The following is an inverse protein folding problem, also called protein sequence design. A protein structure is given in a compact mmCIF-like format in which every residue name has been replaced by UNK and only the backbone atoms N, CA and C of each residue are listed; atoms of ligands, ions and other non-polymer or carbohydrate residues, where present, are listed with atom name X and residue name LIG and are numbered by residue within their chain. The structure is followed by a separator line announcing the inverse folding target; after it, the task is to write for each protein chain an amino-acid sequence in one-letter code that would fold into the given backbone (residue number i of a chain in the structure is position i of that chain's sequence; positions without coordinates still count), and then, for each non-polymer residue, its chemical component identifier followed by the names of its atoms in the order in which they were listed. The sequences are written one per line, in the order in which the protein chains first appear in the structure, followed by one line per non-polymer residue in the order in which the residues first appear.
data_IF_621061948132
#
_entry.id   IF_621061948132
#
_cell.length_a   1.000
_cell.length_b   1.000
_cell.length_c   1.000
_cell.angle_alpha   90.00
_cell.angle_beta   90.00
_cell.angle_gamma   90.00
#
_symmetry.space_group_name_H-M   'P 1'
#
loop_
_entity.id
_entity.type
_entity.pdbx_description
1 polymer ?
#
# COMPACT_ATOMS: atom_id res chain seq x y z
N UNK A 1 -19.40 9.46 -4.99
CA UNK A 1 -19.00 9.25 -3.57
C UNK A 1 -18.05 7.66 -3.35
N UNK A 2 -17.09 8.54 -3.24
CA UNK A 2 -15.69 7.20 -2.85
C UNK A 2 -16.06 6.92 -1.20
N UNK A 3 -16.61 6.13 -1.23
CA UNK A 3 -16.61 5.15 0.06
C UNK A 3 -15.51 5.06 0.85
N UNK A 4 -15.39 6.33 2.11
CA UNK A 4 -14.73 5.67 3.13
C UNK A 4 -14.33 4.26 3.77
N UNK A 5 -13.81 3.39 3.01
CA UNK A 5 -13.94 2.30 3.68
C UNK A 5 -12.64 2.46 5.04
N UNK A 6 -12.88 1.60 6.14
CA UNK A 6 -12.40 1.55 6.75
C UNK A 6 -11.02 0.78 7.39
N UNK A 7 -10.02 1.35 7.03
CA UNK A 7 -8.78 1.23 6.65
C UNK A 7 -7.93 1.02 8.61
N UNK A 8 -7.72 0.34 8.74
CA UNK A 8 -6.42 0.02 9.86
C UNK A 8 -4.48 -0.21 9.60
N UNK A 9 -4.12 1.44 10.30
CA UNK A 9 -2.49 0.93 9.96
C UNK A 9 -2.02 0.89 11.42
N UNK A 10 -0.87 -0.01 10.63
CA UNK A 10 -0.25 -0.62 11.95
C UNK A 10 1.36 0.06 11.79
N UNK A 11 2.18 -0.02 12.74
CA UNK A 11 3.87 0.58 12.31
C UNK A 11 4.71 0.04 13.71
N UNK A 12 5.64 -1.11 13.06
CA UNK A 12 6.53 -1.55 14.22
C UNK A 12 8.14 -1.53 13.45
N UNK A 13 8.65 -1.23 14.21
CA UNK A 13 10.34 -1.25 13.83
C UNK A 13 10.73 -2.27 14.07
N UNK A 14 11.69 -3.10 13.70
CA UNK A 14 12.20 -4.36 13.43
C UNK A 14 14.11 -4.65 12.88
N UNK A 15 14.68 -4.58 13.93
CA UNK A 15 15.50 -3.75 13.33
C UNK A 15 16.20 -2.70 12.75
N UNK A 16 16.70 -2.99 11.50
CA UNK A 16 17.04 -1.04 10.60
C UNK A 16 15.67 -0.80 9.85
N UNK A 17 14.42 -1.82 10.27
CA UNK A 17 13.52 -1.61 9.56
C UNK A 17 11.93 -1.13 10.28
N UNK A 18 11.50 -0.08 9.86
CA UNK A 18 9.80 0.46 9.57
C UNK A 18 9.18 -0.41 8.83
N UNK A 19 8.37 -1.29 10.08
CA UNK A 19 7.33 -2.19 8.97
C UNK A 19 6.31 -1.45 9.24
N UNK A 20 5.46 -1.08 8.00
CA UNK A 20 4.03 -0.06 7.95
C UNK A 20 3.38 -1.61 7.37
N UNK A 21 1.91 -1.86 7.77
CA UNK A 21 0.98 -2.39 7.70
C UNK A 21 -0.60 -1.58 7.69
N UNK A 22 -0.85 -1.63 6.61
CA UNK A 22 -2.40 -0.55 5.96
C UNK A 22 -2.95 -2.46 5.75
N UNK A 23 -4.41 -2.42 6.94
CA UNK A 23 -5.20 -3.16 6.37
C UNK A 23 -6.50 -2.59 6.13
N UNK A 24 -7.52 -3.45 5.02
CA UNK A 24 -8.82 -2.63 4.96
C UNK A 24 -9.65 -3.85 4.68
N UNK A 25 -10.76 -3.63 4.40
CA UNK A 25 -11.67 -4.75 3.88
C UNK A 25 -12.36 -4.60 2.76
N UNK A 26 -11.83 -3.91 1.73
CA UNK A 26 -12.03 -3.80 0.39
C UNK A 26 -11.16 -4.80 -0.24
N UNK A 27 -12.12 -5.31 -1.59
CA UNK A 27 -11.49 -5.86 -2.50
C UNK A 27 -10.45 -4.98 -3.30
N UNK A 28 -9.18 -5.31 -3.61
CA UNK A 28 -8.42 -4.70 -4.28
C UNK A 28 -8.49 -5.25 -5.62
N UNK A 29 -9.14 -5.43 -6.74
CA UNK A 29 -9.38 -5.98 -8.22
C UNK A 29 -8.35 -5.69 -8.97
N UNK A 30 -7.20 -5.22 -9.01
CA UNK A 30 -6.68 -5.04 -10.48
C UNK A 30 -4.77 -5.38 -9.76
N UNK A 31 -4.60 -6.42 -9.80
CA UNK A 31 -3.18 -7.41 -9.46
C UNK A 31 -1.89 -6.49 -9.88
N UNK A 32 -1.62 -5.82 -10.81
CA UNK A 32 -0.69 -5.32 -11.78
C UNK A 32 -0.67 -3.79 -11.04
N UNK A 33 -1.83 -3.16 -10.35
CA UNK A 33 -2.11 -2.12 -9.70
C UNK A 33 -0.74 -1.41 -9.16
N UNK A 34 -0.42 -0.02 -9.71
CA UNK A 34 0.97 0.54 -8.90
C UNK A 34 1.84 0.07 -9.31
N UNK A 35 1.95 -0.81 -10.31
CA UNK A 35 3.27 -1.21 -11.45
C UNK A 35 3.26 -0.96 -13.05
N UNK A 36 2.14 -0.47 -12.88
CA UNK A 36 1.88 0.47 -14.11
C UNK A 36 1.38 1.88 -13.76
N UNK A 37 2.08 2.83 -14.47
CA UNK A 37 1.82 4.04 -13.99
C UNK A 37 0.50 4.61 -14.60
N UNK A 38 -1.00 5.12 -13.78
CA UNK A 38 -1.70 5.69 -14.24
C UNK A 38 -1.76 6.82 -15.56
N UNK A 39 -2.52 6.59 -16.70
CA UNK A 39 -2.25 7.21 -17.71
C UNK A 39 -2.41 8.73 -17.35
N UNK A 40 -2.24 9.79 -17.66
CA UNK A 40 -1.65 11.10 -17.46
C UNK A 40 -2.64 11.64 -17.26
N UNK A 41 -3.91 11.87 -18.00
CA UNK A 41 -5.32 12.32 -18.16
C UNK A 41 -5.97 11.90 -16.48
N UNK A 42 -5.69 10.81 -16.05
CA UNK A 42 -6.28 10.11 -15.09
C UNK A 42 -6.34 11.02 -13.81
N UNK A 43 -6.95 11.55 -12.33
CA UNK A 43 -7.01 12.31 -11.52
C UNK A 43 -6.81 10.99 -10.21
N UNK A 44 -5.87 10.43 -9.83
CA UNK A 44 -5.54 10.08 -8.67
C UNK A 44 -4.67 8.78 -9.35
N UNK A 45 -4.61 7.68 -8.46
CA UNK A 45 -4.11 6.19 -8.95
C UNK A 45 -2.52 5.93 -8.52
N UNK A 46 -1.62 7.64 -8.22
CA UNK A 46 -0.82 7.21 -8.02
C UNK A 46 0.28 6.94 -6.71
N UNK A 47 -0.89 6.79 -5.72
CA UNK A 47 -0.04 6.43 -4.18
C UNK A 47 0.45 5.30 -4.36
N UNK A 48 0.39 4.36 -5.01
CA UNK A 48 0.25 2.56 -4.90
C UNK A 48 2.09 2.46 -5.90
N UNK A 49 1.82 3.43 -6.96
CA UNK A 49 3.24 3.55 -7.74
C UNK A 49 4.36 4.23 -6.80
N UNK A 50 4.03 5.52 -6.12
CA UNK A 50 4.55 6.32 -4.99
C UNK A 50 5.48 5.26 -4.00
N UNK A 51 4.41 4.10 -3.80
CA UNK A 51 5.07 3.44 -2.16
C UNK A 51 6.05 2.45 -2.87
N UNK A 52 5.60 1.91 -4.27
CA UNK A 52 6.73 0.60 -5.03
C UNK A 52 7.89 1.58 -5.63
N UNK A 53 7.89 2.81 -5.23
CA UNK A 53 9.46 3.67 -5.70
C UNK A 53 9.70 4.18 -4.42
N UNK A 54 9.52 4.51 -3.48
CA UNK A 54 10.14 5.15 -2.06
C UNK A 54 10.50 3.70 -0.85
N UNK A 55 10.06 2.82 -1.24
CA UNK A 55 10.12 1.32 -0.19
C UNK A 55 10.68 0.53 -0.35
N UNK A 56 11.48 0.11 0.43
CA UNK A 56 12.53 -0.95 -0.06
C UNK A 56 11.69 -2.54 -0.59
N UNK A 57 10.91 -2.87 -0.27
CA UNK A 57 9.70 -3.77 -0.35
C UNK A 57 8.42 -3.47 0.07
N UNK A 58 7.49 -3.70 -1.10
CA UNK A 58 6.33 -3.61 -0.92
C UNK A 58 5.34 -5.23 -0.93
N UNK A 59 4.58 -5.79 0.29
CA UNK A 59 4.03 -6.85 -0.22
C UNK A 59 2.35 -6.56 -0.02
N UNK A 60 1.51 -6.53 -1.13
CA UNK A 60 0.15 -6.54 -1.39
C UNK A 60 -0.29 -8.08 -1.14
N UNK A 61 -1.45 -8.05 -0.60
CA UNK A 61 -2.10 -9.65 -0.16
C UNK A 61 -3.30 -9.04 -0.58
N UNK A 62 -3.85 -9.09 -1.51
CA UNK A 62 -5.82 -8.74 -1.93
C UNK A 62 -6.30 -10.18 -1.92
N UNK A 63 -7.57 -10.29 -1.18
CA UNK A 63 -8.69 -11.52 -0.78
C UNK A 63 -10.17 -10.83 -1.10
N UNK A 64 -11.08 -11.56 -1.37
CA UNK A 64 -12.21 -10.99 -1.32
C UNK A 64 -12.98 -10.86 0.01
N UNK A 65 -12.35 -10.86 1.24
CA UNK A 65 -12.33 -10.47 2.59
C UNK A 65 -11.73 -9.19 2.42
N UNK A 66 -11.08 -8.51 1.68
CA UNK A 66 -10.49 -7.33 2.28
C UNK A 66 -8.52 -7.15 1.28
N UNK A 67 -7.96 -6.37 1.90
CA UNK A 67 -6.58 -5.96 0.94
C UNK A 67 -5.68 -5.51 2.19
N UNK A 68 -4.69 -6.19 2.17
CA UNK A 68 -3.55 -6.19 3.01
C UNK A 68 -2.08 -5.58 2.36
N UNK A 69 -1.79 -4.19 2.81
CA UNK A 69 -0.57 -4.16 1.89
C UNK A 69 0.39 -3.62 3.48
N UNK A 70 2.02 -4.39 2.70
CA UNK A 70 3.18 -4.52 4.02
C UNK A 70 4.02 -3.66 3.18
N UNK A 71 4.48 -2.39 3.89
CA UNK A 71 5.61 -1.66 3.28
C UNK A 71 6.93 -2.01 4.16
N UNK A 72 8.17 -2.23 4.30
CA UNK A 72 9.69 -2.15 4.70
C UNK A 72 10.14 -1.32 3.92
N UNK A 73 10.74 -0.11 4.92
CA UNK A 73 11.27 0.72 5.31
C UNK A 73 12.67 0.64 5.69
N UNK A 74 13.94 0.69 5.29
CA UNK A 74 14.87 0.87 6.40
C UNK A 74 15.64 2.27 6.39
N UNK A 75 16.48 2.75 7.55
CA UNK A 75 16.64 4.15 7.81
C UNK A 75 16.06 4.95 7.94
N UNK A 76 14.38 4.61 8.33
CA UNK A 76 13.47 5.30 9.26
C UNK A 76 12.94 5.08 10.32
N UNK A 77 13.23 5.53 11.34
CA UNK A 77 12.73 4.99 13.01
C UNK A 77 12.00 5.99 13.37
N UNK A 78 10.67 5.22 14.55
CA UNK A 78 9.89 5.86 14.82
C UNK A 78 9.82 5.67 16.27
#
# INVERSE_FOLDING_TARGET
MPAAGAGIVSLRSVGEYLIVRIDDRGAFADPPAGRVPPAVHIRGGRGLGLVNHLCDLVRMHSRRDGTSIRVHLHGVQL
#
